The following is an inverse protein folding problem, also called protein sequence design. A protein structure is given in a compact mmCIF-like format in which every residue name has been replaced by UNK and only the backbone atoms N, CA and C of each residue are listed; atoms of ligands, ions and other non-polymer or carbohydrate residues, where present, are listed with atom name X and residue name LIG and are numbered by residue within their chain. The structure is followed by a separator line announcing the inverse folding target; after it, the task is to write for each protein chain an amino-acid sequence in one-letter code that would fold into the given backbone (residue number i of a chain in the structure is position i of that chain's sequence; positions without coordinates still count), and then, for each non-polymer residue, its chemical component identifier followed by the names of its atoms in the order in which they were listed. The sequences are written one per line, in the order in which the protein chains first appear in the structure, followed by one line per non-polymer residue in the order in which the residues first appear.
data_IF_873217771125
#
_entry.id   IF_873217771125
#
_cell.length_a   1.000
_cell.length_b   1.000
_cell.length_c   1.000
_cell.angle_alpha   90.00
_cell.angle_beta   90.00
_cell.angle_gamma   90.00
#
_symmetry.space_group_name_H-M   'P 1'
#
loop_
_entity.id
_entity.type
_entity.pdbx_description
1 polymer ?
#
# COMPACT_ATOMS: atom_id res chain seq x y z
N UNK A 1 -14.06 1.01 30.94
CA UNK A 1 -13.87 1.33 29.36
C UNK A 1 -12.66 2.71 29.79
N UNK A 2 -11.23 2.43 28.67
CA UNK A 2 -10.60 3.04 29.05
C UNK A 2 -10.45 3.70 27.65
N UNK A 3 -10.95 3.00 26.31
CA UNK A 3 -11.11 3.38 25.34
C UNK A 3 -12.64 3.30 24.66
N UNK A 4 -13.04 4.24 23.94
CA UNK A 4 -13.76 3.88 23.17
C UNK A 4 -13.81 4.78 21.83
N UNK A 5 -14.01 4.29 20.86
CA UNK A 5 -13.81 4.91 19.52
C UNK A 5 -15.19 4.38 18.84
N UNK A 6 -16.56 5.41 17.98
CA UNK A 6 -17.27 5.29 18.02
C UNK A 6 -17.53 5.93 16.29
N UNK A 7 -17.74 5.17 15.26
CA UNK A 7 -17.48 5.71 13.96
C UNK A 7 -18.68 4.80 13.32
N UNK A 8 -19.11 5.91 12.02
CA UNK A 8 -20.33 6.00 11.03
C UNK A 8 -19.91 6.42 10.05
N UNK A 9 -20.23 4.73 9.32
CA UNK A 9 -19.77 5.07 7.77
C UNK A 9 -21.36 5.27 7.11
N UNK A 10 -22.08 6.23 6.65
CA UNK A 10 -22.89 6.41 6.48
C UNK A 10 -23.31 5.90 4.74
N UNK A 11 -24.86 5.51 4.38
CA UNK A 11 -25.08 4.58 3.36
C UNK A 11 -24.14 5.25 1.94
N UNK A 12 -23.86 4.45 0.81
CA UNK A 12 -23.90 5.04 -0.34
C UNK A 12 -24.22 5.82 -1.37
N UNK A 13 -25.28 5.37 -1.12
CA UNK A 13 -26.19 6.49 -1.71
C UNK A 13 -27.51 6.85 -0.48
N UNK A 14 -27.88 8.46 -1.04
CA UNK A 14 -29.30 9.08 -0.81
C UNK A 14 -30.82 8.78 -1.23
N UNK A 15 -30.25 7.84 -2.61
CA UNK A 15 -31.39 7.07 -3.24
C UNK A 15 -31.32 6.12 -3.46
N UNK A 16 -31.01 4.78 -2.71
CA UNK A 16 -30.21 3.46 -2.57
C UNK A 16 -31.28 2.61 -3.67
N UNK A 17 -31.13 1.67 -4.64
CA UNK A 17 -31.75 0.74 -6.02
C UNK A 17 -31.35 -0.66 -5.35
N UNK A 18 -30.54 -0.94 -4.06
CA UNK A 18 -30.02 -2.22 -3.49
C UNK A 18 -29.68 -1.72 -2.26
N UNK A 19 -29.13 -2.97 -1.51
CA UNK A 19 -29.24 -3.28 -0.16
C UNK A 19 -28.03 -2.41 0.05
N UNK A 20 -26.95 -2.66 -1.05
CA UNK A 20 -25.25 -2.41 -0.16
C UNK A 20 -25.55 -0.82 -0.24
N UNK A 21 -26.20 0.17 -1.26
CA UNK A 21 -26.14 1.41 -1.44
C UNK A 21 -26.73 1.94 -0.11
N UNK A 22 -27.71 1.19 0.11
CA UNK A 22 -28.86 1.66 1.13
C UNK A 22 -28.25 1.39 2.52
N UNK A 23 -26.83 0.47 2.86
CA UNK A 23 -26.75 0.16 4.38
C UNK A 23 -25.51 1.27 4.85
N UNK A 24 -26.11 1.89 6.16
CA UNK A 24 -24.61 2.78 6.70
C UNK A 24 -24.30 1.53 7.68
N UNK A 25 -22.99 1.53 8.20
CA UNK A 25 -22.20 1.02 8.82
C UNK A 25 -21.86 1.08 10.42
N UNK A 26 -22.16 0.97 11.68
CA UNK A 26 -21.95 1.66 13.04
C UNK A 26 -20.63 0.79 13.44
N UNK A 27 -19.73 0.71 13.64
CA UNK A 27 -18.49 0.54 14.48
C UNK A 27 -18.42 0.73 15.34
N UNK A 28 -18.04 0.18 16.44
CA UNK A 28 -17.97 0.59 18.45
C UNK A 28 -16.44 -0.10 18.44
N UNK A 29 -15.51 0.22 19.11
CA UNK A 29 -14.32 -0.11 19.46
C UNK A 29 -14.25 0.40 20.87
N UNK A 30 -13.98 -0.90 21.94
CA UNK A 30 -14.05 -0.67 23.28
C UNK A 30 -12.30 -1.37 23.75
N UNK A 31 -11.77 -1.03 24.36
CA UNK A 31 -10.75 -1.58 24.91
C UNK A 31 -10.89 -0.87 26.68
N UNK A 32 -9.93 -2.00 27.41
CA UNK A 32 -9.86 -2.00 28.32
C UNK A 32 -9.12 -2.91 28.66
N UNK A 33 -8.34 -2.82 30.32
CA UNK A 33 -7.00 -3.66 31.12
C UNK A 33 -8.11 -5.16 31.39
N UNK A 34 -9.23 -5.11 31.34
CA UNK A 34 -10.17 -5.95 31.66
C UNK A 34 -10.93 -6.83 30.75
N UNK A 35 -10.89 -8.13 30.22
CA UNK A 35 -11.80 -7.96 29.17
C UNK A 35 -13.21 -8.52 29.62
N UNK A 36 -13.72 -8.57 31.14
CA UNK A 36 -14.68 -8.95 31.52
C UNK A 36 -15.67 -7.32 31.04
N UNK A 37 -15.16 -6.27 30.85
CA UNK A 37 -15.80 -5.05 30.57
C UNK A 37 -16.04 -4.48 29.10
N UNK A 38 -15.15 -5.21 28.55
CA UNK A 38 -15.59 -4.73 26.92
C UNK A 38 -16.30 -5.93 26.42
N UNK A 39 -16.62 -7.53 27.01
CA UNK A 39 -17.21 -8.41 26.64
C UNK A 39 -18.75 -8.00 27.12
N UNK A 40 -19.78 -9.31 27.43
CA UNK A 40 -21.13 -9.14 27.87
C UNK A 40 -21.77 -7.81 28.48
N UNK A 41 -20.77 -7.23 29.63
CA UNK A 41 -21.29 -6.38 30.23
C UNK A 41 -21.34 -5.36 29.31
N UNK A 42 -20.48 -4.77 28.24
CA UNK A 42 -20.48 -4.03 27.19
C UNK A 42 -21.53 -4.32 26.14
N UNK A 43 -21.84 -5.15 25.36
CA UNK A 43 -22.24 -5.71 24.01
C UNK A 43 -23.65 -5.49 24.60
N UNK A 44 -24.26 -6.26 25.13
CA UNK A 44 -25.54 -6.67 25.97
C UNK A 44 -26.74 -5.38 25.60
N UNK A 45 -26.33 -4.24 26.84
CA UNK A 45 -26.81 -3.14 26.27
C UNK A 45 -27.07 -2.22 25.22
N UNK A 46 -25.38 -2.91 24.34
CA UNK A 46 -25.53 -1.87 22.81
C UNK A 46 -26.55 -2.96 22.19
N UNK A 47 -26.41 -4.11 22.09
CA UNK A 47 -27.38 -4.73 21.22
C UNK A 47 -29.09 -4.72 21.69
N UNK A 48 -28.99 -4.83 22.82
CA UNK A 48 -30.72 -4.23 23.80
C UNK A 48 -31.04 -3.26 22.65
N UNK A 49 -30.36 -2.20 23.14
CA UNK A 49 -30.86 -0.95 22.86
C UNK A 49 -30.87 -0.59 21.37
N UNK A 50 -30.05 -1.19 20.75
CA UNK A 50 -30.28 -1.04 18.95
C UNK A 50 -31.70 -1.69 18.44
N UNK A 51 -32.08 -3.53 18.92
CA UNK A 51 -32.96 -3.87 18.93
C UNK A 51 -34.27 -3.25 19.63
N UNK A 52 -33.92 -2.34 20.26
CA UNK A 52 -35.26 -1.51 20.57
C UNK A 52 -35.54 -0.29 19.87
N UNK A 53 -34.68 -0.33 18.47
CA UNK A 53 -34.99 1.21 18.04
C UNK A 53 -35.36 0.91 16.74
N UNK A 54 -35.41 2.13 15.38
CA UNK A 54 -36.37 1.56 14.06
C UNK A 54 -36.09 0.07 13.64
N UNK A 55 -36.79 -0.41 12.91
CA UNK A 55 -36.54 -1.82 12.53
C UNK A 55 -35.24 -1.54 11.08
N UNK A 56 -34.45 -2.42 11.06
CA UNK A 56 -33.27 -2.35 10.25
C UNK A 56 -31.54 -2.67 10.46
N UNK A 57 -31.91 -2.12 12.00
CA UNK A 57 -30.10 -2.88 12.32
C UNK A 57 -30.31 -4.46 12.00
N UNK A 58 -29.00 -5.11 12.26
CA UNK A 58 -28.55 -6.23 12.09
C UNK A 58 -26.98 -6.22 12.06
N UNK A 59 -26.14 -7.34 12.92
CA UNK A 59 -25.20 -7.19 13.47
C UNK A 59 -24.55 -8.10 12.08
N UNK A 60 -23.04 -7.84 11.97
CA UNK A 60 -22.09 -8.21 10.69
C UNK A 60 -21.40 -9.63 11.69
N UNK A 61 -21.30 -9.92 12.87
CA UNK A 61 -21.09 -11.27 13.32
C UNK A 61 -21.60 -10.96 14.86
N UNK A 62 -21.77 -11.78 15.87
CA UNK A 62 -22.50 -12.09 16.97
C UNK A 62 -21.33 -11.70 17.91
N UNK A 63 -22.08 -10.70 18.76
CA UNK A 63 -20.72 -10.52 19.78
C UNK A 63 -20.22 -11.36 20.52
N UNK A 64 -18.35 -11.03 20.86
CA UNK A 64 -17.68 -12.03 21.31
C UNK A 64 -17.63 -11.74 22.94
N UNK A 65 -16.52 -12.41 23.54
CA UNK A 65 -15.88 -12.27 24.84
C UNK A 65 -14.61 -11.47 24.14
N UNK A 66 -14.56 -10.28 25.36
CA UNK A 66 -13.05 -9.15 25.35
C UNK A 66 -11.94 -10.21 24.80
N UNK A 67 -11.25 -9.90 23.83
CA UNK A 67 -9.91 -10.72 22.77
C UNK A 67 -8.75 -9.58 23.09
N UNK A 68 -7.58 -10.61 23.48
CA UNK A 68 -6.33 -9.48 23.47
C UNK A 68 -6.23 -9.04 22.55
N UNK A 69 -5.59 -7.89 22.11
CA UNK A 69 -4.89 -6.94 20.78
C UNK A 69 -3.37 -6.53 20.91
N UNK A 70 -2.92 -6.57 19.87
CA UNK A 70 -1.20 -6.15 19.94
C UNK A 70 -1.34 -4.97 19.94
N UNK A 71 -0.64 -4.31 20.50
CA UNK A 71 0.04 -2.89 20.99
C UNK A 71 1.04 -2.37 20.01
N UNK A 72 1.11 -1.91 18.89
CA UNK A 72 2.34 -1.73 18.15
C UNK A 72 2.64 -0.33 18.76
N UNK A 73 4.25 -0.13 19.54
CA UNK A 73 4.99 0.71 19.52
C UNK A 73 6.59 0.43 19.22
N UNK A 74 6.74 1.53 17.79
CA UNK A 74 8.09 1.62 17.30
C UNK A 74 8.78 2.07 18.39
N UNK A 75 10.26 1.37 18.35
CA UNK A 75 11.52 1.41 18.96
C UNK A 75 12.67 0.94 18.11
N UNK A 76 14.01 1.83 18.73
CA UNK A 76 15.29 1.95 17.84
C UNK A 76 15.29 0.71 18.88
N UNK A 77 16.37 -0.35 18.07
CA UNK A 77 17.16 -1.81 18.32
C UNK A 77 18.20 -1.10 18.44
N UNK A 78 19.54 -1.13 19.34
CA UNK A 78 20.87 -1.35 18.70
C UNK A 78 21.15 -2.52 17.61
N UNK A 79 22.19 -1.90 16.90
CA UNK A 79 22.09 -3.15 15.54
C UNK A 79 23.45 -4.30 16.14
N UNK A 80 24.01 -3.94 17.10
CA UNK A 80 24.76 -5.11 17.73
C UNK A 80 23.84 -5.63 18.48
N UNK A 81 22.87 -5.36 18.98
CA UNK A 81 21.75 -6.24 19.89
C UNK A 81 21.17 -7.16 18.95
N UNK A 82 21.02 -7.61 17.86
CA UNK A 82 20.73 -7.88 16.53
C UNK A 82 21.13 -8.65 15.70
N UNK A 83 21.83 -10.18 16.32
CA UNK A 83 22.68 -11.14 16.20
C UNK A 83 22.34 -11.57 14.72
N UNK A 84 22.26 -11.88 13.61
CA UNK A 84 21.81 -12.67 12.02
C UNK A 84 22.85 -14.02 12.25
N UNK A 85 21.81 -14.92 12.21
CA UNK A 85 22.20 -16.51 12.12
C UNK A 85 21.66 -16.68 11.08
N UNK A 86 22.74 -17.77 10.42
CA UNK A 86 22.15 -18.39 9.14
C UNK A 86 22.51 -19.80 9.48
N UNK A 87 21.49 -20.67 8.96
CA UNK A 87 21.18 -21.89 9.25
C UNK A 87 20.95 -22.78 8.14
N UNK A 88 21.77 -23.50 7.92
CA UNK A 88 21.41 -24.53 6.62
C UNK A 88 21.17 -26.22 7.03
N UNK A 89 20.54 -26.71 6.38
CA UNK A 89 20.39 -27.88 7.12
C UNK A 89 20.41 -28.67 8.64
N UNK A 90 19.91 -27.72 9.39
CA UNK A 90 19.57 -27.55 10.92
C UNK A 90 20.55 -27.35 11.51
N UNK A 91 22.25 -26.60 10.88
CA UNK A 91 23.47 -26.29 11.36
C UNK A 91 23.78 -25.13 10.96
N UNK A 92 24.27 -24.58 12.50
CA UNK A 92 24.57 -23.01 12.38
C UNK A 92 25.73 -22.99 11.40
N UNK A 93 25.74 -22.52 10.28
CA UNK A 93 26.93 -21.94 9.69
C UNK A 93 27.55 -20.51 9.46
N UNK A 94 26.67 -19.57 10.25
CA UNK A 94 27.02 -18.52 10.72
C UNK A 94 26.67 -17.38 11.74
N UNK A 95 27.06 -17.10 12.36
CA UNK A 95 26.72 -15.82 13.39
C UNK A 95 27.44 -14.47 13.34
N UNK A 96 26.58 -13.84 12.96
CA UNK A 96 27.17 -12.42 12.68
C UNK A 96 27.27 -11.40 13.72
N UNK A 97 27.53 -10.51 14.24
CA UNK A 97 27.43 -9.26 14.86
C UNK A 97 26.46 -8.68 13.94
N UNK A 98 25.42 -7.58 14.26
CA UNK A 98 23.97 -7.24 13.48
C UNK A 98 24.63 -6.11 12.80
N UNK A 99 24.84 -6.36 11.44
CA UNK A 99 25.67 -6.08 10.19
C UNK A 99 26.41 -4.36 10.36
N UNK A 100 27.68 -4.14 10.13
CA UNK A 100 27.86 -2.67 9.93
C UNK A 100 26.45 -1.94 8.52
N UNK A 101 26.53 -1.01 9.10
CA UNK A 101 25.63 -0.17 8.22
C UNK A 101 26.37 -0.11 6.83
N UNK A 102 26.01 -0.47 5.35
CA UNK A 102 26.65 -0.20 4.57
C UNK A 102 27.80 1.23 4.55
N UNK A 103 28.28 1.02 4.57
CA UNK A 103 29.28 2.36 3.53
C UNK A 103 28.58 2.99 2.97
N UNK A 104 27.77 4.27 3.40
CA UNK A 104 26.76 4.67 1.70
C UNK A 104 26.07 5.96 3.29
N UNK A 105 26.39 7.36 3.08
CA UNK A 105 25.45 8.32 3.14
C UNK A 105 24.07 7.81 3.02
N UNK A 106 22.87 7.85 3.94
CA UNK A 106 21.43 7.85 3.42
C UNK A 106 21.40 8.98 2.40
N UNK A 107 21.11 8.78 1.34
CA UNK A 107 20.72 9.55 0.29
C UNK A 107 19.28 10.79 0.69
N UNK A 108 20.03 11.98 0.99
CA UNK A 108 19.46 13.15 1.53
C UNK A 108 18.54 13.44 0.49
N UNK A 109 17.22 13.76 1.24
CA UNK A 109 15.88 14.24 0.56
C UNK A 109 16.43 14.96 -0.64
N UNK A 110 17.37 15.96 -0.13
CA UNK A 110 17.82 17.10 -1.40
C UNK A 110 18.72 16.48 -2.20
N UNK A 111 19.13 15.34 -2.26
CA UNK A 111 19.95 14.66 -3.26
C UNK A 111 19.08 13.73 -4.00
N UNK A 112 17.55 13.32 -3.74
CA UNK A 112 16.72 12.54 -4.61
C UNK A 112 16.87 13.61 -5.98
N UNK A 113 16.62 13.35 -7.36
CA UNK A 113 16.35 14.14 -8.50
C UNK A 113 14.84 14.59 -7.93
N UNK A 114 14.75 16.24 -8.31
CA UNK A 114 13.40 16.78 -8.32
C UNK A 114 12.64 16.28 -9.31
N UNK A 115 11.67 16.41 -9.05
CA UNK A 115 10.45 15.68 -10.03
C UNK A 115 10.53 16.79 -11.43
N UNK A 116 10.75 16.04 -12.38
CA UNK A 116 11.01 17.15 -14.30
C UNK A 116 9.78 17.97 -13.90
N UNK A 117 9.63 19.36 -14.00
CA UNK A 117 9.67 20.34 -13.81
C UNK A 117 9.23 21.28 -15.55
N UNK A 118 7.79 21.29 -16.10
CA UNK A 118 7.39 21.32 -17.34
C UNK A 118 7.33 20.42 -18.02
N UNK A 119 5.95 20.08 -18.58
CA UNK A 119 4.84 21.20 -19.02
C UNK A 119 3.50 20.53 -18.42
N UNK A 120 2.59 21.71 -18.35
CA UNK A 120 1.28 21.38 -18.77
C UNK A 120 0.77 21.07 -20.12
N UNK A 121 0.08 19.64 -20.23
CA UNK A 121 0.17 19.35 -21.98
C UNK A 121 -1.26 20.07 -21.98
N UNK A 122 -1.07 20.91 -22.96
CA UNK A 122 -1.90 21.47 -23.04
C UNK A 122 -2.76 20.47 -24.78
N UNK A 123 -4.17 20.40 -24.25
CA UNK A 123 -4.54 19.56 -25.47
C UNK A 123 -6.41 19.18 -24.85
N UNK A 124 -6.84 18.39 -25.63
CA UNK A 124 -8.10 17.69 -25.09
C UNK A 124 -8.01 16.80 -24.55
N UNK A 125 -8.81 16.79 -22.97
CA UNK A 125 -8.55 15.38 -21.94
C UNK A 125 -9.72 14.25 -22.05
N UNK A 126 -9.42 13.34 -21.60
CA UNK A 126 -10.39 12.50 -21.85
C UNK A 126 -10.61 11.60 -20.51
N UNK A 127 -11.73 11.52 -19.90
CA UNK A 127 -11.98 10.98 -18.41
C UNK A 127 -11.59 9.42 -18.65
N UNK A 128 -10.77 9.01 -17.76
CA UNK A 128 -9.81 8.11 -17.89
C UNK A 128 -10.20 7.49 -16.01
N UNK A 129 -9.72 6.60 -15.50
CA UNK A 129 -9.51 5.83 -14.44
C UNK A 129 -8.33 6.08 -13.95
N UNK A 130 -7.34 6.74 -12.78
CA UNK A 130 -5.91 7.05 -12.89
C UNK A 130 -5.02 5.79 -12.84
N UNK A 131 -5.70 4.22 -12.29
CA UNK A 131 -4.76 3.21 -12.84
C UNK A 131 -4.87 2.96 -14.47
N UNK A 132 -5.17 3.54 -15.22
CA UNK A 132 -5.41 3.24 -16.61
C UNK A 132 -3.67 2.70 -17.10
N UNK A 133 -3.17 3.81 -16.33
CA UNK A 133 -1.53 3.36 -16.82
C UNK A 133 -0.25 3.52 -15.47
N UNK A 134 -1.40 4.19 -14.48
CA UNK A 134 -0.68 3.81 -13.07
C UNK A 134 -1.04 2.72 -12.79
N UNK A 135 0.37 1.94 -12.05
CA UNK A 135 0.54 0.89 -11.38
C UNK A 135 0.56 1.61 -10.12
N UNK A 136 0.12 0.26 -9.00
CA UNK A 136 -0.14 0.89 -7.68
C UNK A 136 0.26 -0.07 -6.47
N UNK A 137 0.41 -0.23 -5.82
CA UNK A 137 1.01 -0.90 -4.30
C UNK A 137 0.60 -0.71 -3.03
N UNK A 138 0.12 -1.07 -2.21
CA UNK A 138 -0.05 -0.51 -1.10
C UNK A 138 -0.19 -1.33 0.21
N UNK A 139 0.94 -0.75 1.27
CA UNK A 139 0.83 -1.65 2.67
C UNK A 139 0.63 -0.54 4.13
N UNK A 140 0.76 -1.27 4.89
CA UNK A 140 0.99 -0.41 6.30
C UNK A 140 2.43 -0.61 6.71
N UNK A 141 2.77 0.31 6.99
CA UNK A 141 4.19 0.67 8.18
C UNK A 141 3.93 0.96 9.49
N UNK A 142 3.47 0.06 10.44
CA UNK A 142 3.19 0.21 11.64
C UNK A 142 1.40 0.87 11.47
N UNK A 143 1.12 2.33 11.98
CA UNK A 143 -0.10 3.06 11.68
C UNK A 143 0.09 4.12 10.37
N UNK A 144 0.91 3.81 9.89
CA UNK A 144 1.20 4.98 8.10
C UNK A 144 0.76 3.66 7.39
N UNK A 145 0.00 4.32 6.61
CA UNK A 145 -0.74 3.61 5.16
C UNK A 145 0.52 4.31 4.09
N UNK A 146 1.26 3.64 3.20
CA UNK A 146 2.52 3.61 2.25
C UNK A 146 2.08 2.86 1.17
N UNK A 147 1.69 3.78 -0.36
CA UNK A 147 1.34 3.38 -1.31
C UNK A 147 2.56 4.09 -2.46
N UNK A 148 2.85 3.04 -3.36
CA UNK A 148 3.71 2.97 -4.02
C UNK A 148 2.68 3.16 -5.47
N UNK A 149 3.28 4.40 -6.50
CA UNK A 149 2.68 4.42 -7.67
C UNK A 149 3.83 4.37 -8.64
N UNK A 150 3.39 3.70 -9.83
CA UNK A 150 5.06 3.57 -11.25
C UNK A 150 4.16 3.99 -12.66
N UNK A 151 4.60 4.49 -13.44
CA UNK A 151 4.51 3.76 -14.93
C UNK A 151 5.30 3.11 -15.17
N UNK A 152 4.36 2.06 -15.72
CA UNK A 152 5.27 0.69 -16.46
C UNK A 152 6.21 0.57 -17.45
N UNK A 153 7.51 0.33 -17.14
CA UNK A 153 8.40 0.02 -18.31
C UNK A 153 8.27 -0.69 -19.45
N UNK A 154 8.29 -0.12 -20.89
CA UNK A 154 7.44 -0.87 -22.07
C UNK A 154 8.50 -2.25 -22.00
N UNK A 155 9.82 -2.25 -21.20
CA UNK A 155 10.45 -3.85 -21.21
C UNK A 155 9.97 -4.50 -20.33
N UNK A 156 9.06 -4.04 -19.28
CA UNK A 156 8.56 -5.14 -18.46
C UNK A 156 8.06 -6.59 -18.88
N UNK A 157 7.28 -6.20 -19.81
CA UNK A 157 6.67 -7.36 -20.66
C UNK A 157 7.82 -8.63 -21.46
N UNK A 158 8.78 -7.74 -22.08
CA UNK A 158 10.08 -8.76 -22.67
C UNK A 158 10.51 -9.26 -21.07
N UNK A 159 11.27 -8.43 -20.30
CA UNK A 159 11.52 -8.84 -19.13
C UNK A 159 11.20 -10.22 -18.89
N UNK A 160 9.93 -9.64 -18.17
CA UNK A 160 9.36 -11.42 -17.86
C UNK A 160 8.67 -12.61 -18.76
N UNK A 161 8.92 -11.92 -20.28
CA UNK A 161 9.42 -13.32 -21.49
C UNK A 161 10.45 -13.97 -20.99
N UNK A 162 11.35 -13.03 -20.89
CA UNK A 162 12.87 -13.57 -20.91
C UNK A 162 12.97 -14.43 -19.36
N UNK A 163 12.60 -13.66 -18.02
CA UNK A 163 12.58 -14.53 -17.44
C UNK A 163 11.40 -15.97 -17.13
N UNK A 164 10.18 -15.77 -18.23
CA UNK A 164 9.48 -16.96 -18.44
C UNK A 164 10.31 -18.03 -19.03
N UNK A 165 10.99 -17.72 -20.06
CA UNK A 165 12.25 -18.20 -20.65
C UNK A 165 13.11 -19.32 -19.62
N UNK A 166 13.30 -18.57 -18.33
CA UNK A 166 14.09 -18.92 -17.22
C UNK A 166 13.05 -19.73 -16.46
N UNK A 167 11.70 -19.89 -16.48
CA UNK A 167 10.69 -20.21 -15.34
C UNK A 167 11.01 -22.05 -15.78
N UNK A 168 11.14 -22.85 -17.04
CA UNK A 168 11.66 -23.91 -16.90
C UNK A 168 12.41 -24.45 -16.37
N UNK A 169 13.52 -23.40 -15.39
CA UNK A 169 14.58 -23.93 -14.79
C UNK A 169 14.01 -24.13 -13.08
N UNK A 170 12.66 -23.53 -13.12
CA UNK A 170 11.88 -23.54 -11.72
C UNK A 170 11.38 -24.55 -11.52
N UNK A 171 11.06 -25.55 -12.24
CA UNK A 171 10.04 -26.96 -11.79
C UNK A 171 10.52 -28.41 -12.03
N UNK A 172 12.08 -28.43 -12.59
CA UNK A 172 12.79 -28.92 -12.23
C UNK A 172 14.69 -28.78 -12.36
N UNK A 173 15.72 -27.90 -12.36
CA UNK A 173 16.67 -27.57 -13.00
C UNK A 173 17.25 -29.00 -12.84
N UNK A 174 17.53 -29.48 -13.78
CA UNK A 174 18.77 -30.18 -13.90
C UNK A 174 19.83 -29.57 -13.68
N UNK A 175 20.71 -30.15 -12.35
CA UNK A 175 22.05 -29.86 -12.17
C UNK A 175 23.05 -30.03 -12.91
N UNK A 176 23.70 -30.23 -14.50
CA UNK A 176 24.55 -30.49 -14.76
C UNK A 176 25.49 -29.59 -15.16
N UNK A 177 27.02 -29.76 -15.30
CA UNK A 177 27.69 -29.09 -15.67
C UNK A 177 27.57 -27.77 -16.15
N UNK A 178 26.59 -27.66 -17.15
CA UNK A 178 26.26 -26.42 -17.86
C UNK A 178 25.85 -25.58 -17.36
N UNK A 179 24.39 -25.36 -16.38
CA UNK A 179 24.48 -24.73 -15.48
C UNK A 179 25.08 -23.20 -14.45
N UNK A 180 25.90 -23.22 -15.26
CA UNK A 180 26.85 -22.08 -14.79
C UNK A 180 26.09 -20.72 -14.95
N UNK A 181 25.22 -20.54 -14.23
CA UNK A 181 24.45 -18.79 -14.78
C UNK A 181 25.35 -18.32 -14.67
N UNK A 182 26.52 -17.90 -14.57
CA UNK A 182 27.65 -16.86 -14.62
C UNK A 182 27.54 -16.36 -15.99
N UNK A 183 27.73 -16.92 -16.70
CA UNK A 183 27.43 -16.76 -18.52
C UNK A 183 26.32 -16.50 -18.64
N UNK A 184 24.86 -16.53 -18.05
CA UNK A 184 23.66 -16.01 -18.57
C UNK A 184 23.40 -14.87 -17.53
N UNK A 185 24.05 -14.47 -16.27
CA UNK A 185 24.11 -13.38 -15.71
C UNK A 185 25.53 -12.18 -16.33
N UNK A 186 26.16 -13.01 -16.88
CA UNK A 186 27.66 -12.34 -17.18
C UNK A 186 27.09 -11.27 -18.45
N UNK A 187 26.40 -11.85 -19.58
CA UNK A 187 25.64 -11.22 -20.77
C UNK A 187 24.34 -10.17 -20.46
N UNK A 188 24.79 -9.00 -20.17
CA UNK A 188 23.56 -8.15 -20.52
C UNK A 188 23.16 -8.05 -21.92
N UNK A 189 22.20 -8.49 -22.38
CA UNK A 189 21.07 -8.59 -23.18
C UNK A 189 20.40 -7.27 -22.90
N UNK A 190 20.86 -6.55 -23.69
CA UNK A 190 20.00 -5.49 -24.55
C UNK A 190 18.09 -5.61 -24.81
N UNK A 191 17.39 -5.48 -23.71
CA UNK A 191 15.98 -5.92 -24.15
C UNK A 191 15.34 -4.76 -25.76
N UNK A 192 14.95 -4.76 -26.65
CA UNK A 192 15.12 -4.42 -27.95
C UNK A 192 13.28 -4.19 -27.23
N UNK A 193 13.23 -2.56 -26.67
CA UNK A 193 12.43 -1.71 -26.55
C UNK A 193 11.94 -0.29 -26.98
N UNK A 194 11.02 -0.65 -27.75
CA UNK A 194 10.28 0.80 -28.58
C UNK A 194 10.26 1.59 -28.13
N UNK A 195 11.51 2.50 -28.45
CA UNK A 195 11.92 4.34 -28.20
C UNK A 195 10.58 4.92 -28.07
N UNK A 196 9.40 4.89 -28.90
CA UNK A 196 8.23 5.80 -28.91
C UNK A 196 7.59 5.37 -27.25
N UNK A 197 7.66 4.01 -27.23
CA UNK A 197 6.79 3.09 -25.98
C UNK A 197 7.33 4.10 -24.34
N UNK A 198 9.18 4.14 -24.61
CA UNK A 198 9.65 4.55 -23.94
C UNK A 198 9.41 6.16 -23.44
N UNK A 199 9.42 6.86 -24.50
CA UNK A 199 9.50 8.38 -24.57
C UNK A 199 7.84 8.75 -24.10
N UNK A 200 6.78 7.73 -24.27
CA UNK A 200 5.54 7.88 -23.51
C UNK A 200 5.48 7.68 -22.18
N UNK A 201 6.32 6.44 -21.78
CA UNK A 201 6.53 6.36 -20.57
C UNK A 201 6.62 7.38 -19.76
N UNK A 202 7.96 8.01 -19.73
CA UNK A 202 8.91 8.76 -19.93
C UNK A 202 7.49 10.12 -19.33
N UNK A 203 6.89 10.60 -20.51
CA UNK A 203 6.03 11.71 -20.90
C UNK A 203 4.84 11.25 -19.42
N UNK A 204 4.15 9.99 -19.17
CA UNK A 204 3.18 9.53 -17.90
C UNK A 204 3.76 9.50 -16.73
N UNK A 205 5.18 9.65 -16.75
CA UNK A 205 5.73 10.08 -15.64
C UNK A 205 5.95 11.26 -15.11
N UNK A 206 6.35 11.92 -16.13
CA UNK A 206 6.06 13.56 -15.65
C UNK A 206 5.12 13.72 -15.43
N UNK A 207 4.04 13.84 -15.96
CA UNK A 207 2.29 14.22 -15.69
C UNK A 207 2.15 13.44 -14.85
N UNK A 208 2.62 12.33 -14.28
CA UNK A 208 2.30 11.79 -12.92
C UNK A 208 3.04 12.69 -11.61
N UNK A 209 4.27 13.06 -12.02
CA UNK A 209 4.75 13.73 -11.04
C UNK A 209 4.13 15.33 -10.27
N UNK A 210 3.71 16.03 -11.58
CA UNK A 210 2.82 17.23 -12.06
C UNK A 210 1.43 16.98 -11.06
N UNK A 211 1.07 15.78 -11.37
CA UNK A 211 -0.90 15.84 -10.92
C UNK A 211 -0.28 15.16 -9.60
N UNK A 212 0.02 14.34 -8.87
CA UNK A 212 0.24 14.18 -7.82
C UNK A 212 0.62 14.95 -6.67
N UNK A 213 -0.01 15.85 -6.42
CA UNK A 213 0.18 16.98 -4.91
C UNK A 213 -0.68 16.21 -3.81
N UNK A 214 -0.44 17.06 -2.55
CA UNK A 214 -0.77 16.72 -1.60
C UNK A 214 -2.60 16.99 -1.93
N UNK A 215 -3.00 18.06 -2.57
CA UNK A 215 -4.11 18.52 -3.02
C UNK A 215 -5.18 17.56 -3.47
N UNK A 216 -4.69 16.73 -4.79
CA UNK A 216 -4.65 16.23 -5.78
C UNK A 216 -5.25 14.84 -4.98
N UNK A 217 -4.26 14.35 -4.04
CA UNK A 217 -4.83 13.13 -3.07
C UNK A 217 -5.39 13.36 -2.09
N UNK A 218 -5.64 14.45 -1.81
CA UNK A 218 -6.87 14.77 -0.44
C UNK A 218 -8.28 14.54 -1.57
N UNK A 219 -8.37 15.31 -2.65
CA UNK A 219 -9.77 15.12 -3.93
C UNK A 219 -9.20 13.45 -3.90
N UNK A 220 -8.62 12.75 -4.10
CA UNK A 220 -9.17 11.14 -4.80
C UNK A 220 -9.05 10.58 -3.12
N UNK A 221 -8.74 10.81 -2.30
CA UNK A 221 -8.58 10.37 -1.28
C UNK A 221 -9.10 10.96 0.33
N UNK A 222 -10.50 11.28 -0.12
CA UNK A 222 -10.96 12.60 1.23
C UNK A 222 -9.81 12.36 2.50
N UNK A 223 -10.22 11.09 2.83
CA UNK A 223 -9.87 10.58 4.68
C UNK A 223 -8.45 10.70 4.62
N UNK A 224 -7.77 11.11 3.65
CA UNK A 224 -6.00 11.70 3.97
C UNK A 224 -5.98 13.43 4.19
N UNK A 225 -6.69 13.83 3.88
CA UNK A 225 -6.87 15.23 3.39
C UNK A 225 -6.01 16.14 4.78
N UNK A 226 -6.82 15.57 5.86
CA UNK A 226 -6.24 16.45 7.31
C UNK A 226 -4.94 15.58 8.08
N UNK A 227 -4.40 14.40 7.32
CA UNK A 227 -3.23 13.63 7.44
C UNK A 227 -1.85 14.57 7.12
N UNK A 228 -1.16 14.10 7.65
CA UNK A 228 0.55 14.18 7.04
C UNK A 228 0.56 13.33 6.37
N UNK A 229 1.38 14.11 4.71
CA UNK A 229 1.43 12.80 3.65
C UNK A 229 2.72 13.95 3.44
N UNK A 230 3.76 12.94 3.10
CA UNK A 230 5.48 12.78 2.60
C UNK A 230 5.10 11.95 1.05
N UNK A 231 5.48 12.77 0.14
CA UNK A 231 5.67 12.32 -1.61
C UNK A 231 7.16 12.24 -1.66
N UNK A 232 7.35 11.22 -1.84
CA UNK A 232 9.05 10.81 -2.59
C UNK A 232 8.99 10.27 -3.86
N UNK A 233 10.22 10.80 -5.01
CA UNK A 233 10.23 10.70 -6.12
C UNK A 233 11.22 9.68 -6.39
N UNK A 234 11.22 8.87 -7.36
CA UNK A 234 12.17 8.03 -7.95
C UNK A 234 12.16 7.98 -9.08
N UNK A 235 12.77 8.67 -9.71
CA UNK A 235 12.86 9.15 -11.41
C UNK A 235 13.00 7.59 -11.94
N UNK A 236 14.55 6.64 -11.72
CA UNK A 236 14.85 5.87 -12.36
C UNK A 236 14.16 4.97 -12.51
N UNK A 237 13.08 4.66 -11.81
CA UNK A 237 12.11 3.82 -11.56
C UNK A 237 10.70 4.33 -12.18
N UNK A 238 10.59 5.73 -12.72
CA UNK A 238 9.23 6.24 -13.22
C UNK A 238 8.33 6.13 -11.98
N UNK A 239 8.93 6.15 -10.69
CA UNK A 239 7.98 5.65 -9.28
C UNK A 239 7.67 7.52 -8.68
N UNK A 240 6.74 7.05 -7.63
CA UNK A 240 6.32 7.86 -6.50
C UNK A 240 5.86 7.01 -5.26
N UNK A 241 6.55 6.93 -4.21
CA UNK A 241 5.84 6.74 -3.07
C UNK A 241 5.54 7.61 -2.27
N UNK A 242 4.17 7.49 -1.75
CA UNK A 242 3.61 8.49 -0.75
C UNK A 242 2.97 7.71 0.55
N UNK A 243 3.51 8.49 1.45
CA UNK A 243 2.96 8.18 3.13
C UNK A 243 2.18 8.69 3.80
N UNK A 244 1.33 8.30 4.27
CA UNK A 244 0.09 8.89 4.52
C UNK A 244 0.71 8.56 5.96
N UNK A 245 0.47 9.73 7.28
CA UNK A 245 1.22 9.43 8.55
C UNK A 245 0.05 9.10 9.27
N UNK A 246 -0.68 8.44 9.97
CA UNK A 246 -2.00 7.81 10.98
C UNK A 246 -2.92 7.35 10.49
N UNK A 247 -3.07 7.08 9.09
CA UNK A 247 -4.27 6.62 8.16
C UNK A 247 -4.70 5.52 9.09
N UNK A 248 -3.69 4.54 9.30
CA UNK A 248 -3.95 3.48 10.58
C UNK A 248 -3.87 3.46 11.98
N UNK A 249 -4.21 3.99 12.27
CA UNK A 249 -4.45 4.96 13.68
C UNK A 249 -2.67 4.35 14.26
N UNK A 250 -2.94 3.29 15.34
CA UNK A 250 -1.39 2.75 15.72
C UNK A 250 -1.14 1.26 15.13
N UNK A 251 -1.63 0.71 14.09
CA UNK A 251 -1.34 -0.06 13.45
C UNK A 251 -2.51 -0.83 12.86
N UNK A 252 -2.49 -2.06 12.48
CA UNK A 252 -3.02 -3.29 12.06
C UNK A 252 -4.01 -3.81 13.51
N UNK A 253 -3.56 -4.02 14.60
CA UNK A 253 -4.16 -4.13 15.99
C UNK A 253 -5.30 -3.70 16.37
N UNK A 254 -4.91 -2.04 15.99
CA UNK A 254 -5.60 -0.63 16.21
C UNK A 254 -6.79 -0.45 15.54
N UNK A 255 -6.64 -0.43 14.56
CA UNK A 255 -7.65 0.54 13.61
C UNK A 255 -9.04 -0.11 13.14
N UNK A 256 -9.52 0.34 13.28
CA UNK A 256 -11.15 0.25 12.59
C UNK A 256 -11.51 0.13 11.53
N UNK A 257 -10.42 0.63 10.60
CA UNK A 257 -10.67 -0.03 9.32
C UNK A 257 -11.02 -1.20 8.85
N UNK A 258 -12.07 -0.98 7.83
CA UNK A 258 -11.85 -2.56 7.00
C UNK A 258 -10.68 -2.97 6.00
N UNK A 259 -10.06 -2.03 5.99
CA UNK A 259 -8.92 -2.46 5.16
C UNK A 259 -7.75 -1.80 6.55
N UNK A 260 -7.33 -2.63 7.45
CA UNK A 260 -6.64 -2.32 8.68
C UNK A 260 -5.12 -2.49 8.03
N UNK A 261 -4.40 -3.15 7.08
CA UNK A 261 -3.23 -3.15 6.07
C UNK A 261 -3.09 -2.16 5.26
N UNK A 262 -4.12 -1.44 4.79
CA UNK A 262 -4.04 -0.98 3.61
C UNK A 262 -3.74 -1.65 2.14
N UNK A 263 -4.48 -2.66 2.08
CA UNK A 263 -4.09 -3.60 0.94
C UNK A 263 -4.94 -3.34 -0.49
N UNK A 264 -6.01 -2.38 -0.14
CA UNK A 264 -7.12 -2.17 -1.03
C UNK A 264 -6.56 -0.74 -1.43
N UNK A 265 -5.88 -0.21 -0.76
CA UNK A 265 -6.27 1.60 -0.56
C UNK A 265 -5.52 1.86 -1.92
N UNK A 266 -4.27 0.93 -2.57
CA UNK A 266 -3.81 1.76 -3.87
C UNK A 266 -4.89 1.09 -5.03
N UNK A 267 -5.42 0.15 -5.30
CA UNK A 267 -6.60 0.05 -6.03
C UNK A 267 -7.75 0.66 -6.02
N UNK A 268 -8.17 1.41 -4.80
CA UNK A 268 -8.51 2.92 -4.68
C UNK A 268 -8.86 3.75 -5.15
N UNK A 269 -7.21 4.35 -4.76
CA UNK A 269 -6.69 5.47 -5.72
C UNK A 269 -7.00 5.04 -7.26
N UNK A 270 -6.44 3.90 -7.46
CA UNK A 270 -6.15 3.33 -8.83
C UNK A 270 -7.83 3.50 -9.63
N UNK A 271 -8.84 3.20 -9.12
CA UNK A 271 -10.36 3.72 -9.32
C UNK A 271 -10.69 4.58 -8.95
N UNK A 272 -9.77 5.86 -8.96
CA UNK A 272 -10.55 6.90 -9.03
C UNK A 272 -10.75 7.51 -10.06
N UNK A 273 -12.09 8.53 -11.19
CA UNK A 273 -12.01 8.82 -12.21
C UNK A 273 -11.17 10.54 -11.74
N UNK A 274 -10.44 10.48 -13.68
CA UNK A 274 -9.79 11.55 -13.18
C UNK A 274 -9.59 12.43 -15.01
N UNK A 275 -9.67 13.41 -15.39
CA UNK A 275 -9.34 14.04 -16.65
C UNK A 275 -8.08 13.94 -17.04
N UNK A 276 -7.61 12.95 -18.24
CA UNK A 276 -6.34 12.47 -18.74
C UNK A 276 -6.18 13.08 -19.93
N UNK A 277 -4.79 13.55 -20.12
CA UNK A 277 -4.74 14.09 -21.48
C UNK A 277 -4.47 13.23 -22.64
N UNK A 278 -5.13 13.17 -23.77
CA UNK A 278 -5.34 12.22 -24.72
C UNK A 278 -4.23 12.14 -25.14
N UNK A 279 -2.60 12.70 -25.43
CA UNK A 279 -2.11 12.07 -25.73
C UNK A 279 -0.58 11.01 -24.40
N UNK A 280 -1.49 11.26 -23.54
CA UNK A 280 -0.95 10.35 -22.86
C UNK A 280 -1.49 9.12 -23.20
N UNK A 281 -2.39 9.04 -23.48
CA UNK A 281 -3.42 7.42 -24.06
C UNK A 281 -3.18 6.32 -24.83
#
# INVERSE_FOLDING_TARGET
MRELTVEYMPPASDDPRDVASAQGRLVITAKDDDPKKVGKAFTRPAVESALASYPGMFPTAPPSDGSPYGVYWPSTVAIDDVPVIVEIDGEEVAQVAGGKALAGRPVAKAELPSPPQEAIIAGPFARRRFGTFVGARSGDKGGNANVGLWIRHPAEDAAVALAWQEADALTAPQVDEQHDTAEVWAADVDLDVDAEAVELANARYEWLCDFLTRERLAEMLPEAATLPVEIHYFPPLRAINVVIKGLLGRGVSETTRSDPQAKGLAEQLRAVWIDVPEALL
#
